data_IF_963591460610
#
_entry.id   IF_963591460610
#
_cell.length_a   1.000
_cell.length_b   1.000
_cell.length_c   1.000
_cell.angle_alpha   90.00
_cell.angle_beta   90.00
_cell.angle_gamma   90.00
#
_symmetry.space_group_name_H-M   'P 1'
#
loop_
_entity.id
_entity.type
_entity.pdbx_description
1 polymer ?
#
# COMPACT_ATOMS: atom_id res chain seq x y z
N UNK A 1 -16.25 23.89 9.88
CA UNK A 1 -15.41 24.76 11.07
C UNK A 1 -14.51 24.40 12.21
N UNK A 2 -13.48 24.68 11.69
CA UNK A 2 -12.12 24.20 12.26
C UNK A 2 -12.07 24.60 13.87
N UNK A 3 -12.60 23.74 14.90
CA UNK A 3 -12.64 23.89 16.07
C UNK A 3 -11.21 23.94 16.29
N UNK A 4 -10.51 24.92 16.97
CA UNK A 4 -8.95 25.14 17.17
C UNK A 4 -9.25 23.67 18.56
N UNK A 5 -8.15 22.67 19.14
CA UNK A 5 -8.38 21.61 19.75
C UNK A 5 -8.08 22.59 21.16
N UNK A 6 -9.32 22.33 21.94
CA UNK A 6 -9.38 22.69 23.47
C UNK A 6 -7.82 22.02 23.90
N UNK A 7 -7.44 22.83 24.32
CA UNK A 7 -6.02 22.94 24.89
C UNK A 7 -6.22 21.34 25.98
N UNK A 8 -5.93 20.38 25.91
CA UNK A 8 -6.01 19.41 26.97
C UNK A 8 -5.29 20.13 28.36
N UNK A 9 -6.11 19.15 29.86
CA UNK A 9 -5.65 19.95 30.79
C UNK A 9 -4.35 19.62 31.30
N UNK A 10 -3.50 20.41 32.09
CA UNK A 10 -1.78 19.83 32.10
C UNK A 10 -1.94 18.58 32.89
N UNK A 11 -2.88 18.30 33.84
CA UNK A 11 -3.23 16.74 34.39
C UNK A 11 -3.08 15.10 33.47
N UNK A 12 -4.25 15.65 32.54
CA UNK A 12 -4.19 14.49 31.66
C UNK A 12 -2.79 14.52 30.47
N UNK A 13 -2.72 15.71 29.87
CA UNK A 13 -1.45 15.75 29.26
C UNK A 13 -0.26 14.98 30.08
N UNK A 14 0.19 15.13 31.23
CA UNK A 14 1.17 14.49 32.23
C UNK A 14 0.81 12.90 32.32
N UNK A 15 -0.74 12.72 32.60
CA UNK A 15 -0.75 11.00 32.14
C UNK A 15 -0.01 10.20 31.43
N UNK A 16 -1.17 11.26 30.37
CA UNK A 16 -0.61 10.54 28.81
C UNK A 16 1.22 10.39 28.48
N UNK A 17 1.54 11.47 29.23
CA UNK A 17 3.01 11.18 29.16
C UNK A 17 3.59 9.83 29.25
N UNK A 18 2.94 9.39 30.76
CA UNK A 18 3.94 8.37 31.11
C UNK A 18 2.81 7.07 31.24
N UNK A 19 1.77 7.06 30.74
CA UNK A 19 0.88 6.24 30.24
C UNK A 19 1.15 5.11 29.82
N UNK A 20 1.05 3.62 30.23
CA UNK A 20 1.72 2.77 30.17
C UNK A 20 0.61 1.76 28.71
N UNK A 21 -0.62 2.03 28.57
CA UNK A 21 -1.22 1.83 27.37
C UNK A 21 -0.81 1.78 26.17
N UNK A 22 -0.70 0.68 25.37
CA UNK A 22 -0.23 0.32 24.24
C UNK A 22 0.60 1.67 23.21
N UNK A 23 -0.80 2.14 23.04
CA UNK A 23 -0.90 3.27 21.75
C UNK A 23 0.04 4.66 22.40
N UNK A 24 0.03 4.99 23.22
CA UNK A 24 1.18 5.68 24.34
C UNK A 24 2.27 5.23 24.24
N UNK A 25 2.88 4.06 24.50
CA UNK A 25 3.67 3.43 23.73
C UNK A 25 4.28 3.62 22.54
N UNK A 26 3.74 3.24 21.52
CA UNK A 26 3.96 3.67 20.35
C UNK A 26 3.96 5.22 19.85
N UNK A 27 3.74 5.75 20.03
CA UNK A 27 3.54 7.00 19.63
C UNK A 27 4.24 8.18 20.65
N UNK A 28 5.33 7.63 21.47
CA UNK A 28 6.24 8.29 22.57
C UNK A 28 7.72 7.36 21.58
N UNK A 29 7.66 5.96 20.73
CA UNK A 29 8.30 6.06 20.04
C UNK A 29 8.69 6.74 18.52
N UNK A 30 7.61 6.92 17.87
CA UNK A 30 7.29 7.97 16.96
C UNK A 30 7.63 9.47 17.25
N UNK A 31 7.34 9.99 18.63
CA UNK A 31 7.68 11.39 19.13
C UNK A 31 9.33 11.48 19.50
N UNK A 32 9.94 10.16 19.78
CA UNK A 32 11.41 10.72 19.32
C UNK A 32 11.87 10.33 18.81
N UNK A 33 11.72 9.92 17.37
CA UNK A 33 11.99 9.77 16.25
C UNK A 33 11.68 11.13 15.09
N UNK A 34 10.64 11.59 15.20
CA UNK A 34 10.30 12.97 14.76
C UNK A 34 11.41 14.27 15.24
N UNK A 35 11.52 14.02 16.97
CA UNK A 35 12.22 15.16 17.69
C UNK A 35 13.79 14.92 16.44
N UNK A 36 14.10 13.83 16.35
CA UNK A 36 15.82 13.78 15.81
C UNK A 36 15.49 14.11 14.46
N UNK A 37 14.48 14.05 13.74
CA UNK A 37 14.45 14.44 11.96
C UNK A 37 13.82 15.57 12.18
N UNK A 38 13.70 16.55 12.89
CA UNK A 38 12.72 17.89 13.08
C UNK A 38 11.60 17.55 12.06
N UNK A 39 11.09 16.71 11.77
CA UNK A 39 10.13 16.83 11.00
C UNK A 39 8.35 17.07 11.35
N UNK A 40 7.32 18.16 11.00
CA UNK A 40 6.85 19.17 11.25
C UNK A 40 5.47 18.11 10.73
N UNK A 41 5.40 17.19 9.91
CA UNK A 41 4.57 16.30 9.62
C UNK A 41 4.47 14.97 9.72
N UNK A 42 3.46 14.06 9.94
CA UNK A 42 3.65 12.80 10.63
C UNK A 42 2.08 12.25 9.49
N UNK A 43 2.82 10.96 8.53
CA UNK A 43 2.32 10.45 8.02
C UNK A 43 1.89 8.96 8.22
N UNK A 44 0.44 9.06 9.01
CA UNK A 44 0.25 7.36 8.76
C UNK A 44 -0.26 6.51 8.16
N UNK A 45 -0.54 5.17 7.71
CA UNK A 45 -1.06 4.68 6.90
C UNK A 45 -1.63 3.86 7.11
N UNK A 46 -2.48 2.71 6.72
CA UNK A 46 -3.17 1.64 6.24
C UNK A 46 -3.61 0.96 5.36
N UNK A 47 -3.67 -0.29 4.62
CA UNK A 47 -3.83 -0.80 3.54
C UNK A 47 -5.22 -1.67 3.95
N UNK A 48 -5.71 -1.31 2.50
CA UNK A 48 -6.85 -2.35 2.10
C UNK A 48 -6.78 -3.15 0.58
N UNK A 49 -7.03 -4.37 0.57
CA UNK A 49 -7.01 -5.02 -0.70
C UNK A 49 -8.85 -4.82 -1.12
N UNK A 50 -8.72 -4.64 -1.72
CA UNK A 50 -9.79 -4.21 -2.44
C UNK A 50 -10.96 -5.18 -3.39
N UNK A 51 -10.51 -6.47 -3.10
CA UNK A 51 -11.03 -7.73 -3.15
C UNK A 51 -12.22 -8.31 -3.37
N UNK A 52 -12.35 -8.23 -1.96
CA UNK A 52 -13.56 -8.56 -0.98
C UNK A 52 -14.13 -7.37 -0.23
N UNK A 53 -15.35 -7.67 0.42
CA UNK A 53 -15.85 -6.37 1.69
C UNK A 53 -14.81 -6.16 2.69
N UNK A 54 -14.78 -4.89 3.15
CA UNK A 54 -14.58 -4.53 4.03
C UNK A 54 -14.61 -5.14 5.19
N UNK A 55 -14.15 -6.05 6.33
CA UNK A 55 -14.54 -6.39 7.51
C UNK A 55 -13.91 -6.21 9.01
N UNK A 56 -13.99 -6.70 9.88
CA UNK A 56 -13.58 -6.27 11.15
C UNK A 56 -12.12 -6.06 11.19
N UNK A 57 -11.20 -7.18 10.52
CA UNK A 57 -10.36 -6.90 10.37
C UNK A 57 -9.78 -5.60 10.04
N UNK A 58 -9.78 -5.10 8.54
CA UNK A 58 -9.82 -3.75 8.20
C UNK A 58 -10.15 -2.54 9.26
N UNK A 59 -11.69 -2.64 10.00
CA UNK A 59 -12.16 -1.53 11.08
C UNK A 59 -10.91 -2.00 11.86
N UNK A 60 -10.34 -3.10 12.26
CA UNK A 60 -9.35 -2.98 13.80
C UNK A 60 -7.90 -2.29 13.52
N UNK A 61 -7.57 -2.62 11.91
CA UNK A 61 -6.21 -1.51 11.76
C UNK A 61 -6.65 -0.63 11.55
N UNK A 62 -7.65 0.52 11.01
CA UNK A 62 -7.56 1.72 10.87
C UNK A 62 -8.17 2.37 12.31
N UNK A 63 -8.51 1.36 13.20
CA UNK A 63 -8.91 1.55 14.52
C UNK A 63 -7.50 1.80 15.72
N UNK A 64 -6.89 0.80 15.46
CA UNK A 64 -5.84 1.16 16.13
C UNK A 64 -4.90 1.85 15.85
N UNK A 65 -4.61 2.24 14.18
CA UNK A 65 -3.50 3.25 14.18
C UNK A 65 -4.19 4.59 14.55
N UNK A 66 -5.27 4.87 14.08
CA UNK A 66 -6.07 6.04 14.90
C UNK A 66 -5.98 6.51 16.71
N UNK A 67 -5.84 5.36 17.06
CA UNK A 67 -5.40 5.29 18.71
C UNK A 67 -3.71 5.58 19.09
N UNK A 68 -2.99 5.15 17.80
CA UNK A 68 -1.51 5.63 17.87
C UNK A 68 -1.45 6.62 17.36
N UNK A 69 -2.35 7.22 16.31
CA UNK A 69 -2.32 8.68 16.00
C UNK A 69 -2.76 9.99 16.83
N UNK A 70 -3.73 9.45 17.34
CA UNK A 70 -4.49 10.61 18.46
C UNK A 70 -3.57 10.53 19.54
N UNK A 71 -2.69 8.97 20.24
CA UNK A 71 -2.17 9.40 21.22
C UNK A 71 -0.75 10.38 20.95
N UNK A 72 -0.62 9.76 19.73
CA UNK A 72 0.82 11.00 18.88
C UNK A 72 0.48 12.45 19.23
N UNK A 73 -1.30 12.66 18.52
CA UNK A 73 -1.47 14.61 18.60
C UNK A 73 -1.28 14.77 20.24
N UNK A 74 -1.79 14.24 21.18
CA UNK A 74 -1.99 14.41 22.74
C UNK A 74 -0.32 14.62 23.15
N UNK A 75 0.28 13.18 22.71
CA UNK A 75 1.95 13.75 23.59
C UNK A 75 2.79 15.00 22.57
N UNK A 76 2.29 15.45 21.27
CA UNK A 76 2.66 16.37 20.72
C UNK A 76 2.06 17.76 20.81
N UNK A 77 0.92 17.63 21.59
CA UNK A 77 0.21 18.87 21.59
C UNK A 77 -0.47 19.45 20.83
N UNK A 78 -0.88 18.92 19.41
CA UNK A 78 -1.19 18.85 18.00
C UNK A 78 -0.03 19.83 17.47
N UNK A 79 0.56 19.98 17.77
CA UNK A 79 1.90 20.64 17.37
C UNK A 79 3.16 20.15 15.86
N UNK A 80 2.44 19.00 15.75
CA UNK A 80 3.02 18.15 14.43
C UNK A 80 1.76 17.90 13.38
N UNK A 81 1.50 18.31 12.05
CA UNK A 81 0.42 17.45 11.39
C UNK A 81 0.55 16.28 11.33
N UNK A 82 -0.67 15.78 11.50
CA UNK A 82 -1.09 14.47 10.73
C UNK A 82 -1.85 14.24 10.44
N UNK A 83 -1.89 13.35 9.33
CA UNK A 83 -2.56 12.40 8.69
C UNK A 83 -2.67 10.98 8.22
N UNK A 84 -3.56 10.76 8.09
CA UNK A 84 -3.89 9.19 7.84
C UNK A 84 -4.45 8.28 6.49
N UNK A 85 -3.55 7.95 5.54
CA UNK A 85 -3.69 7.72 4.37
C UNK A 85 -4.50 6.06 4.56
N UNK A 86 -5.81 6.13 4.25
CA UNK A 86 -6.36 4.82 3.63
C UNK A 86 -5.96 4.32 2.26
N UNK A 87 -4.90 3.33 2.39
CA UNK A 87 -4.75 3.05 0.76
C UNK A 87 -5.25 2.12 0.23
N UNK A 88 -5.69 1.92 -0.67
CA UNK A 88 -6.71 0.68 -1.71
C UNK A 88 -5.33 -0.25 -2.50
N UNK A 89 -5.05 -0.83 -2.17
CA UNK A 89 -4.75 -1.89 -3.60
C UNK A 89 -5.47 -2.13 -4.74
N UNK A 90 -6.18 -1.21 -5.30
CA UNK A 90 -7.41 -1.70 -6.84
C UNK A 90 -6.41 -1.65 -7.72
N UNK A 91 -5.22 -1.30 -7.70
CA UNK A 91 -4.10 -2.06 -9.09
C UNK A 91 -4.38 -3.65 -8.91
N UNK A 92 -4.47 -4.27 -7.71
CA UNK A 92 -4.05 -5.83 -7.65
C UNK A 92 -4.76 -6.62 -9.11
N UNK A 93 -4.43 -7.42 -9.54
CA UNK A 93 -4.78 -8.39 -10.29
C UNK A 93 -5.97 -9.16 -9.45
N UNK A 94 -7.10 -9.43 -10.22
CA UNK A 94 -8.49 -10.09 -9.47
C UNK A 94 -7.87 -11.68 -9.32
N UNK A 95 -7.21 -12.30 -8.89
CA UNK A 95 -6.79 -13.71 -8.44
C UNK A 95 -8.02 -14.79 -8.26
N UNK A 96 -9.01 -14.40 -7.90
CA UNK A 96 -9.95 -15.87 -7.79
C UNK A 96 -11.64 -14.48 -7.71
N UNK A 97 -12.59 -14.89 -8.15
CA UNK A 97 -14.11 -14.70 -8.15
C UNK A 97 -14.25 -14.54 -6.43
N UNK A 98 -14.90 -14.26 -6.26
CA UNK A 98 -15.59 -14.15 -4.65
C UNK A 98 -16.96 -15.14 -4.82
N UNK A 99 -17.14 -15.51 -3.86
CA UNK A 99 -18.42 -16.63 -3.81
C UNK A 99 -19.14 -15.96 -3.06
N UNK A 100 -19.30 -14.83 -2.80
CA UNK A 100 -20.21 -14.02 -2.44
C UNK A 100 -21.07 -12.52 -2.74
N UNK A 101 -20.70 -12.86 -4.53
CA UNK A 101 -21.16 -12.04 -5.19
C UNK A 101 -21.98 -12.67 -6.51
N UNK A 102 -22.78 -11.61 -6.77
CA UNK A 102 -24.18 -11.79 -7.72
C UNK A 102 -23.04 -11.98 -9.11
N UNK A 103 -23.21 -12.08 -10.70
CA UNK A 103 -23.08 -12.53 -11.63
C UNK A 103 -21.65 -12.78 -11.62
N UNK A 104 -21.17 -13.86 -11.35
CA UNK A 104 -19.95 -13.96 -11.16
C UNK A 104 -19.14 -14.55 -12.43
N UNK A 105 -19.87 -15.00 -13.68
CA UNK A 105 -19.16 -15.37 -14.88
C UNK A 105 -18.88 -13.97 -15.75
N UNK A 106 -19.59 -13.05 -15.01
CA UNK A 106 -19.15 -11.45 -15.74
C UNK A 106 -17.72 -11.26 -15.19
N UNK A 107 -17.51 -10.90 -13.66
CA UNK A 107 -15.74 -11.25 -13.03
C UNK A 107 -15.11 -12.70 -13.17
N UNK A 108 -15.45 -12.94 -13.77
CA UNK A 108 -14.37 -14.74 -14.19
C UNK A 108 -14.24 -14.04 -15.18
N UNK A 109 -14.19 -13.41 -16.22
CA UNK A 109 -13.89 -12.90 -17.72
C UNK A 109 -12.99 -12.54 -17.54
N UNK A 110 -12.63 -11.32 -16.21
CA UNK A 110 -11.58 -10.45 -15.79
C UNK A 110 -10.86 -10.66 -14.97
N UNK A 111 -10.28 -12.29 -15.16
CA UNK A 111 -9.48 -12.72 -14.10
C UNK A 111 -7.89 -12.01 -14.44
N UNK A 112 -7.08 -12.07 -13.31
CA UNK A 112 -6.12 -10.88 -13.68
C UNK A 112 -5.41 -9.28 -14.16
N UNK A 113 -7.19 -9.49 -14.30
CA UNK A 113 -7.21 -7.79 -14.28
C UNK A 113 -6.68 -7.03 -12.99
N UNK A 114 -6.32 -5.42 -13.15
CA UNK A 114 -6.55 -4.92 -11.96
C UNK A 114 -8.03 -4.67 -11.65
N UNK A 115 -8.04 -4.62 -10.63
CA UNK A 115 -9.41 -4.70 -9.46
C UNK A 115 -10.75 -3.22 -10.46
N UNK A 116 -9.73 -2.25 -10.75
CA UNK A 116 -10.36 -1.05 -11.17
C UNK A 116 -10.99 -1.24 -12.41
N UNK A 117 -10.45 -2.60 -12.97
CA UNK A 117 -10.82 -2.87 -14.66
C UNK A 117 -12.14 -4.30 -15.17
N UNK A 118 -12.16 -4.45 -13.57
CA UNK A 118 -13.19 -5.45 -13.65
C UNK A 118 -14.22 -4.43 -13.45
N UNK A 119 -14.89 -5.40 -13.85
CA UNK A 119 -16.79 -4.95 -14.18
C UNK A 119 -17.64 -4.96 -12.59
N UNK A 120 -18.40 -4.08 -11.82
CA UNK A 120 -19.12 -4.27 -10.67
C UNK A 120 -19.95 -4.89 -11.17
N UNK A 121 -20.13 -6.32 -10.32
CA UNK A 121 -20.83 -7.55 -10.27
C UNK A 121 -22.39 -7.06 -9.59
N UNK A 122 -22.36 -6.01 -8.97
CA UNK A 122 -23.68 -5.21 -8.78
C UNK A 122 -24.09 -4.15 -9.16
N UNK A 123 -23.85 -3.52 -10.54
CA UNK A 123 -23.93 -2.66 -11.28
C UNK A 123 -24.28 -1.25 -10.51
N UNK A 124 -22.99 -0.97 -9.84
CA UNK A 124 -23.54 0.47 -9.11
C UNK A 124 -22.51 1.29 -9.04
N UNK A 125 -21.10 1.06 -9.73
CA UNK A 125 -20.22 1.39 -9.58
C UNK A 125 -19.52 1.41 -10.80
N UNK A 126 -18.44 2.22 -11.39
CA UNK A 126 -17.39 1.50 -12.36
C UNK A 126 -16.56 0.54 -12.52
N UNK A 127 -16.51 0.12 -11.31
CA UNK A 127 -15.42 -1.13 -11.43
C UNK A 127 -15.83 -1.95 -9.71
N UNK A 128 -15.24 -3.30 -9.84
CA UNK A 128 -15.23 -4.00 -8.95
C UNK A 128 -14.66 -3.77 -7.99
N UNK A 129 -13.53 -3.04 -7.85
CA UNK A 129 -13.05 -2.06 -7.62
C UNK A 129 -13.39 -0.98 -6.50
N UNK A 130 -14.20 -0.29 -7.48
CA UNK A 130 -14.44 0.99 -6.90
C UNK A 130 -15.82 1.19 -5.98
N UNK A 131 -16.54 -0.58 -6.64
CA UNK A 131 -17.80 -0.78 -5.25
C UNK A 131 -17.05 -1.20 -3.77
N UNK A 132 -15.97 -1.43 -4.62
CA UNK A 132 -15.21 -1.86 -3.04
C UNK A 132 -14.50 -1.01 -1.80
N UNK A 133 -14.34 -0.01 -2.89
CA UNK A 133 -13.59 1.23 -2.38
C UNK A 133 -15.05 2.31 -1.35
N UNK A 134 -15.87 2.12 -2.55
CA UNK A 134 -17.10 2.69 -1.74
C UNK A 134 -17.49 2.44 -0.91
N UNK A 135 -18.00 0.95 -0.15
CA UNK A 135 -17.78 0.49 1.01
C UNK A 135 -16.93 0.65 2.13
N UNK A 136 -15.59 0.29 1.75
CA UNK A 136 -15.07 0.72 2.69
C UNK A 136 -14.72 2.89 3.42
N UNK A 137 -15.09 3.30 2.47
CA UNK A 137 -15.50 4.78 2.70
C UNK A 137 -16.43 5.10 3.42
N UNK A 138 -17.73 4.34 3.04
CA UNK A 138 -19.13 4.77 3.90
C UNK A 138 -18.96 4.18 4.99
N UNK A 139 -18.32 2.47 5.64
CA UNK A 139 -17.69 1.68 6.51
C UNK A 139 -16.78 2.93 7.49
N UNK A 140 -15.69 3.51 6.89
CA UNK A 140 -14.92 4.55 7.95
C UNK A 140 -15.63 5.51 8.12
N UNK A 141 -16.24 6.38 7.46
CA UNK A 141 -17.25 7.41 7.42
C UNK A 141 -18.42 7.32 8.32
N UNK A 142 -18.92 5.73 8.45
CA UNK A 142 -19.70 5.51 9.14
C UNK A 142 -18.91 5.54 10.70
N UNK A 143 -18.32 5.60 11.52
CA UNK A 143 -17.42 5.21 12.28
C UNK A 143 -16.81 6.80 12.74
N UNK A 144 -16.82 7.65 12.22
CA UNK A 144 -16.50 8.85 12.42
C UNK A 144 -14.89 8.96 11.95
N UNK A 145 -13.96 8.31 11.22
CA UNK A 145 -12.62 8.31 11.07
C UNK A 145 -11.98 9.52 10.30
N UNK A 146 -11.56 10.24 10.56
CA UNK A 146 -10.49 11.22 9.59
C UNK A 146 -9.60 10.61 9.29
N UNK A 147 -9.95 10.10 7.61
CA UNK A 147 -8.42 9.79 6.70
C UNK A 147 -8.40 10.26 5.38
N UNK A 148 -7.84 10.25 4.48
CA UNK A 148 -7.36 10.58 3.35
C UNK A 148 -7.60 9.18 2.62
N UNK A 149 -8.72 8.88 1.49
CA UNK A 149 -8.70 8.07 0.45
C UNK A 149 -7.63 7.75 -0.36
N UNK A 150 -6.82 6.69 -0.33
CA UNK A 150 -5.65 6.92 -1.68
C UNK A 150 -6.42 5.57 -2.94
N UNK A 151 -6.30 5.44 -3.80
CA UNK A 151 -6.58 4.74 -5.05
C UNK A 151 -5.08 4.34 -5.71
N UNK A 152 -4.59 2.84 -5.17
CA UNK A 152 -3.17 2.32 -6.04
C UNK A 152 -3.02 2.80 -7.42
N UNK A 153 -4.33 2.23 -8.32
CA UNK A 153 -4.46 2.77 -9.50
C UNK A 153 -4.22 4.14 -10.21
N UNK A 154 -4.99 5.00 -9.16
CA UNK A 154 -4.61 6.85 -9.18
C UNK A 154 -3.22 7.14 -9.69
N UNK A 155 -2.37 6.28 -8.10
CA UNK A 155 -1.16 6.51 -7.92
C UNK A 155 -0.10 6.29 -8.41
N UNK A 156 -0.39 5.22 -9.24
CA UNK A 156 0.52 4.86 -10.47
C UNK A 156 0.40 5.12 -12.08
N UNK A 157 -1.00 5.31 -12.21
CA UNK A 157 -1.69 6.02 -13.27
C UNK A 157 -1.10 7.59 -13.59
N UNK A 158 -1.30 7.97 -12.78
CA UNK A 158 -1.01 10.19 -12.22
C UNK A 158 0.73 10.01 -12.74
N UNK A 159 1.85 9.07 -12.32
CA UNK A 159 2.75 8.87 -12.01
C UNK A 159 3.33 9.14 -10.96
N UNK A 160 2.64 9.45 -9.71
CA UNK A 160 2.81 10.08 -8.37
C UNK A 160 3.99 8.51 -7.94
N UNK A 161 4.08 7.68 -8.37
CA UNK A 161 5.00 6.40 -8.03
C UNK A 161 6.36 6.67 -9.03
N UNK A 162 6.32 7.07 -10.09
CA UNK A 162 6.58 7.00 -11.07
C UNK A 162 8.55 7.10 -10.82
N UNK A 163 8.76 8.13 -10.12
CA UNK A 163 10.35 8.31 -9.46
C UNK A 163 10.92 7.48 -8.44
N UNK A 164 9.79 6.81 -7.42
CA UNK A 164 10.37 5.50 -7.05
C UNK A 164 10.50 4.21 -7.82
N UNK A 165 9.80 4.04 -8.53
CA UNK A 165 9.23 2.91 -9.33
C UNK A 165 10.84 2.83 -10.14
N UNK A 166 11.34 3.81 -11.26
CA UNK A 166 12.60 4.46 -11.67
C UNK A 166 13.63 3.95 -10.61
N UNK A 167 13.70 4.55 -9.26
CA UNK A 167 14.53 4.19 -8.33
C UNK A 167 15.20 2.69 -7.87
N UNK A 168 13.50 2.01 -7.64
CA UNK A 168 13.28 0.14 -7.04
C UNK A 168 14.51 -0.44 -8.53
N UNK A 169 13.80 0.04 -9.78
CA UNK A 169 14.49 -0.37 -11.07
C UNK A 169 15.75 -0.52 -11.07
N UNK A 170 16.58 0.99 -10.76
CA UNK A 170 18.24 1.38 -10.73
C UNK A 170 18.24 -0.03 -9.24
N UNK A 171 17.95 -0.06 -8.71
CA UNK A 171 18.28 -0.98 -7.45
C UNK A 171 17.57 -2.56 -7.29
N UNK A 172 17.91 -3.26 -8.67
CA UNK A 172 16.63 -4.26 -8.96
C UNK A 172 17.26 -5.29 -8.09
N UNK A 173 18.56 -5.56 -8.21
CA UNK A 173 19.10 -6.38 -7.94
C UNK A 173 19.19 -6.72 -6.16
N UNK A 174 19.35 -5.75 -5.44
CA UNK A 174 19.69 -5.59 -4.20
C UNK A 174 18.18 -6.21 -3.91
N UNK A 175 17.04 -5.60 -4.49
CA UNK A 175 15.42 -5.84 -4.14
C UNK A 175 15.20 -7.73 -4.31
N UNK A 176 15.93 -8.17 -5.66
CA UNK A 176 15.97 -9.47 -5.51
C UNK A 176 17.13 -10.20 -4.76
N UNK A 177 18.10 -9.75 -4.21
CA UNK A 177 19.06 -10.67 -3.28
C UNK A 177 17.70 -10.33 -1.66
N UNK A 178 17.10 -9.51 -1.61
CA UNK A 178 16.02 -9.49 -0.43
C UNK A 178 15.07 -10.79 -0.36
N UNK A 179 14.26 -10.56 -2.05
CA UNK A 179 13.35 -11.40 -2.08
C UNK A 179 13.58 -12.90 -2.74
N UNK A 180 14.31 -12.94 -3.38
CA UNK A 180 14.57 -14.62 -3.77
C UNK A 180 14.67 -15.80 -2.90
N UNK A 181 15.56 -15.19 -0.84
CA UNK A 181 15.53 -16.42 -0.05
C UNK A 181 14.09 -16.52 0.42
N UNK A 182 13.37 -15.61 0.29
CA UNK A 182 11.90 -16.37 0.63
C UNK A 182 11.30 -17.27 -0.32
N UNK A 183 11.65 -17.41 -1.57
CA UNK A 183 11.11 -18.64 -2.16
C UNK A 183 11.68 -19.70 -2.20
N UNK A 184 10.59 -21.36 -2.82
CA UNK A 184 11.73 -21.80 -3.18
C UNK A 184 12.18 -21.72 -4.61
N UNK A 185 12.94 -22.95 -4.83
CA UNK A 185 13.34 -22.72 -6.53
C UNK A 185 13.03 -22.57 -7.60
N UNK A 186 11.86 -23.44 -7.77
CA UNK A 186 11.33 -23.07 -8.68
C UNK A 186 10.10 -21.91 -9.15
N UNK A 187 10.33 -21.02 -8.11
CA UNK A 187 9.24 -19.70 -7.53
C UNK A 187 9.94 -18.66 -8.03
N UNK A 188 11.40 -18.66 -7.36
CA UNK A 188 12.77 -17.73 -7.45
C UNK A 188 13.07 -17.47 -8.49
N UNK A 189 12.79 -18.98 -9.64
CA UNK A 189 13.38 -18.81 -11.06
C UNK A 189 12.81 -17.92 -11.79
N UNK A 190 11.48 -17.75 -11.54
CA UNK A 190 10.25 -17.27 -12.56
C UNK A 190 9.68 -15.72 -11.57
N UNK A 191 10.44 -15.56 -10.27
CA UNK A 191 10.22 -13.77 -9.87
C UNK A 191 10.46 -13.26 -10.33
N UNK A 192 10.00 -12.41 -10.25
CA UNK A 192 9.84 -10.60 -10.72
C UNK A 192 9.40 -9.31 -9.50
N UNK A 193 9.70 -8.95 -9.20
CA UNK A 193 9.46 -7.73 -8.78
C UNK A 193 7.93 -6.55 -9.11
N UNK A 194 8.58 -6.66 -10.73
CA UNK A 194 7.59 -6.20 -11.29
C UNK A 194 6.52 -7.27 -12.03
N UNK A 195 5.46 -6.18 -11.78
CA UNK A 195 4.69 -7.17 -12.99
C UNK A 195 3.68 -6.41 -14.11
N UNK A 196 4.00 -6.41 -15.32
CA UNK A 196 3.85 -5.48 -16.28
C UNK A 196 2.64 -5.98 -16.48
N UNK A 197 1.57 -4.80 -17.14
CA UNK A 197 0.38 -4.94 -17.26
C UNK A 197 0.31 -5.34 -19.02
N UNK A 198 -0.30 -6.23 -19.62
CA UNK A 198 -0.42 -7.08 -20.69
C UNK A 198 -1.14 -5.75 -21.92
N UNK A 199 -0.40 -5.35 -22.71
CA UNK A 199 -1.03 -3.97 -23.53
C UNK A 199 -2.28 -4.15 -24.17
N UNK A 200 -2.43 -5.68 -24.74
CA UNK A 200 -3.96 -6.27 -25.17
C UNK A 200 -4.78 -6.54 -24.45
N UNK A 201 -4.38 -7.19 -23.53
CA UNK A 201 -5.20 -7.99 -22.30
C UNK A 201 -5.47 -7.36 -21.18
N UNK A 202 -5.17 -6.77 -21.04
CA UNK A 202 -5.08 -5.45 -19.24
C UNK A 202 -5.12 -6.52 -18.26
N UNK A 203 -4.42 -7.49 -18.34
CA UNK A 203 -4.05 -8.46 -17.10
C UNK A 203 -2.16 -7.75 -16.27
N UNK A 204 -2.50 -7.84 -15.38
CA UNK A 204 -0.71 -8.05 -14.52
C UNK A 204 -0.48 -9.47 -14.63
N UNK A 205 0.22 -8.89 -15.41
CA UNK A 205 1.43 -10.38 -15.87
C UNK A 205 2.67 -11.02 -14.67
N UNK A 206 2.47 -11.89 -14.02
CA UNK A 206 3.57 -12.38 -13.13
C UNK A 206 4.19 -13.72 -14.05
N UNK A 207 5.55 -12.87 -14.87
CA UNK A 207 6.42 -13.78 -15.35
C UNK A 207 7.18 -13.34 -15.38
N UNK A 208 8.68 -14.31 -15.51
CA UNK A 208 9.96 -13.64 -15.43
C UNK A 208 10.24 -12.64 -16.53
N UNK A 209 11.32 -11.60 -16.41
CA UNK A 209 11.51 -10.87 -17.14
C UNK A 209 12.96 -11.29 -17.84
N UNK A 210 12.95 -10.85 -19.29
CA UNK A 210 14.15 -10.93 -20.27
C UNK A 210 14.98 -10.34 -20.07
N UNK A 211 14.95 -8.84 -19.88
CA UNK A 211 16.09 -8.07 -19.51
C UNK A 211 15.23 -6.98 -18.57
N UNK A 212 16.10 -5.95 -18.34
CA UNK A 212 15.83 -4.62 -17.62
C UNK A 212 16.81 -3.63 -17.68
N UNK A 213 16.49 -2.02 -18.26
CA UNK A 213 16.92 -1.42 -18.46
C UNK A 213 16.81 0.20 -17.80
N UNK A 214 17.28 -0.45 -16.73
CA UNK A 214 17.16 1.01 -15.62
C UNK A 214 17.29 2.38 -15.64
N UNK A 215 17.91 2.48 -17.42
CA UNK A 215 18.11 3.83 -17.99
C UNK A 215 17.17 4.41 -18.95
N UNK A 216 16.55 3.20 -19.36
CA UNK A 216 15.96 3.60 -20.20
C UNK A 216 13.87 3.53 -19.49
N UNK A 217 14.27 2.92 -18.21
CA UNK A 217 13.28 2.99 -17.26
C UNK A 217 12.47 1.80 -17.78
N UNK A 218 12.46 0.67 -18.32
CA UNK A 218 11.75 -0.66 -19.15
C UNK A 218 11.86 -1.84 -18.10
N UNK A 219 11.20 -3.10 -18.84
CA UNK A 219 11.28 -4.06 -18.64
C UNK A 219 11.04 -5.31 -20.14
N UNK A 220 11.50 -6.31 -20.31
CA UNK A 220 11.44 -6.74 -21.56
C UNK A 220 10.89 -8.39 -20.84
N UNK A 221 9.70 -8.90 -21.54
CA UNK A 221 9.35 -10.28 -20.92
C UNK A 221 8.64 -10.57 -22.04
N UNK A 222 7.66 -11.97 -22.34
CA UNK A 222 7.12 -12.58 -23.07
C UNK A 222 5.77 -12.87 -22.63
N UNK A 223 5.08 -12.82 -23.20
CA UNK A 223 3.49 -13.64 -23.27
C UNK A 223 3.88 -15.11 -23.37
N UNK A 224 3.09 -15.79 -22.19
CA UNK A 224 3.39 -17.20 -21.93
C UNK A 224 2.21 -17.66 -22.64
N UNK A 225 1.56 -17.16 -23.15
CA UNK A 225 0.55 -18.35 -23.76
C UNK A 225 0.82 -17.67 -25.91
N UNK A 226 1.85 -17.08 -26.08
CA UNK A 226 2.30 -16.51 -27.54
C UNK A 226 3.73 -16.89 -28.01
N UNK A 227 4.42 -16.16 -26.62
CA UNK A 227 5.35 -15.68 -26.88
C UNK A 227 6.16 -14.94 -27.59
N UNK A 228 5.01 -13.70 -27.96
CA UNK A 228 5.49 -12.53 -28.15
C UNK A 228 5.93 -12.26 -27.12
N UNK A 229 7.18 -11.41 -28.11
CA UNK A 229 8.18 -10.09 -26.81
C UNK A 229 7.67 -8.73 -26.71
N UNK A 230 7.38 -8.32 -25.51
CA UNK A 230 7.47 -6.94 -25.04
C UNK A 230 8.16 -6.15 -24.33
N UNK A 231 8.09 -5.14 -24.50
CA UNK A 231 9.05 -4.16 -23.81
C UNK A 231 8.22 -3.14 -22.82
N UNK A 232 8.05 -3.29 -21.51
CA UNK A 232 7.05 -2.27 -21.17
C UNK A 232 7.84 -1.14 -19.88
N UNK A 233 7.29 0.25 -20.55
CA UNK A 233 8.37 1.05 -19.14
C UNK A 233 7.39 0.76 -17.60
N UNK A 234 8.18 0.96 -17.05
CA UNK A 234 8.12 0.41 -15.40
C UNK A 234 6.95 1.75 -15.13
N UNK A 235 6.58 3.17 -15.74
CA UNK A 235 6.26 4.52 -15.12
C UNK A 235 4.55 4.06 -15.71
N UNK A 236 4.01 5.24 -15.20
CA UNK A 236 2.48 5.35 -15.99
C UNK A 236 1.55 4.42 -15.95
N UNK A 237 1.65 3.83 -14.90
CA UNK A 237 0.77 2.95 -14.71
C UNK A 237 0.52 1.45 -15.85
N UNK A 238 1.84 1.55 -16.18
CA UNK A 238 2.17 0.39 -17.28
C UNK A 238 2.46 -1.07 -16.70
N UNK A 239 3.46 -0.93 -15.42
CA UNK A 239 3.64 -2.13 -14.55
C UNK A 239 3.08 -1.67 -13.22
N UNK A 240 3.08 -3.03 -12.25
CA UNK A 240 2.47 -2.36 -11.10
C UNK A 240 3.91 -3.67 -10.24
N UNK A 241 3.95 -3.43 -9.05
CA UNK A 241 4.87 -3.64 -7.97
C UNK A 241 3.91 -5.08 -7.17
N UNK A 242 4.77 -6.03 -7.54
CA UNK A 242 4.05 -7.50 -6.62
C UNK A 242 4.27 -6.64 -5.01
N UNK A 243 3.37 -7.08 -4.53
CA UNK A 243 2.72 -6.91 -3.23
C UNK A 243 3.92 -6.29 -2.01
N UNK A 244 4.73 -6.99 -1.88
CA UNK A 244 5.92 -6.74 -1.29
C UNK A 244 6.62 -5.47 -1.30
N UNK A 245 7.25 -5.66 -2.41
CA UNK A 245 8.35 -4.67 -2.87
C UNK A 245 7.14 -3.62 -3.21
N UNK A 246 5.67 -3.65 -4.07
CA UNK A 246 5.14 -2.11 -3.81
C UNK A 246 4.90 -1.86 -2.26
N UNK A 247 4.35 -2.31 -1.34
CA UNK A 247 4.46 -1.84 0.01
C UNK A 247 5.61 -1.07 0.67
N UNK A 248 6.66 -1.59 -0.04
CA UNK A 248 8.00 -1.11 0.33
C UNK A 248 8.07 0.08 -0.21
N UNK A 249 8.21 -0.06 -2.02
CA UNK A 249 8.31 1.19 -2.15
C UNK A 249 7.25 2.58 -1.82
N UNK A 250 5.53 2.27 -1.55
CA UNK A 250 4.57 3.06 -1.16
C UNK A 250 5.36 3.13 -0.09
N UNK A 251 6.10 2.97 1.28
CA UNK A 251 6.96 3.46 2.13
C UNK A 251 7.34 4.44 1.94
N UNK A 252 8.35 4.20 1.08
CA UNK A 252 9.87 4.73 0.35
C UNK A 252 9.34 6.55 -0.37
N UNK A 253 8.00 6.02 -1.13
CA UNK A 253 7.71 7.34 -2.42
C UNK A 253 6.59 8.20 -1.40
N UNK A 254 6.17 7.73 -0.38
CA UNK A 254 5.07 8.59 0.42
C UNK A 254 6.00 9.38 1.61
N UNK A 255 6.86 8.72 1.96
CA UNK A 255 7.37 8.52 3.05
C UNK A 255 6.92 8.34 4.44
N UNK A 256 6.28 7.42 4.62
CA UNK A 256 5.26 6.99 5.77
C UNK A 256 5.71 6.62 6.82
N UNK A 257 5.63 7.32 8.44
CA UNK A 257 6.44 7.24 9.18
C UNK A 257 5.44 6.28 10.23
N UNK A 258 4.15 5.88 9.78
CA UNK A 258 3.81 4.97 11.15
C UNK A 258 2.51 4.06 9.98
N UNK A 259 3.03 2.85 10.00
CA UNK A 259 1.90 2.06 9.65
C UNK A 259 1.88 0.39 10.39
N UNK A 260 0.76 0.48 10.84
CA UNK A 260 0.80 -1.34 11.76
C UNK A 260 0.67 -2.10 10.88
N UNK A 261 0.52 -3.41 11.16
CA UNK A 261 0.11 -4.63 10.22
C UNK A 261 -0.30 -5.73 11.05
N UNK A 262 -1.19 -6.86 10.24
CA UNK A 262 -1.49 -8.24 11.44
C UNK A 262 -0.57 -8.54 11.40
N UNK A 263 -0.59 -9.92 12.63
CA UNK A 263 0.36 -10.52 12.92
C UNK A 263 0.81 -11.78 11.96
N UNK A 264 0.50 -12.03 11.35
CA UNK A 264 0.39 -13.02 9.93
C UNK A 264 0.97 -11.64 8.85
N UNK A 265 1.97 -10.67 8.83
CA UNK A 265 2.45 -9.99 8.12
C UNK A 265 3.27 -9.35 8.72
N UNK A 266 4.15 -9.99 9.91
CA UNK A 266 5.49 -9.38 10.57
C UNK A 266 6.92 -9.73 9.63
N UNK A 267 6.39 -10.58 8.97
CA UNK A 267 8.01 -11.47 8.41
C UNK A 267 7.81 -10.47 6.90
N UNK A 268 6.52 -9.98 6.01
CA UNK A 268 6.63 -9.02 5.10
C UNK A 268 6.79 -8.00 5.84
N UNK A 269 6.69 -7.04 6.61
CA UNK A 269 7.33 -5.67 7.55
C UNK A 269 8.55 -5.77 7.66
N UNK A 270 9.11 -6.84 7.87
CA UNK A 270 10.74 -6.98 8.15
C UNK A 270 11.92 -6.97 6.65
N UNK A 271 10.88 -7.95 5.33
CA UNK A 271 11.21 -7.99 4.14
C UNK A 271 11.19 -6.49 3.57
N UNK A 272 9.70 -5.99 3.64
CA UNK A 272 9.53 -4.50 3.28
C UNK A 272 10.54 -3.72 3.70
N UNK A 273 10.68 -3.50 5.04
CA UNK A 273 11.76 -2.37 5.86
C UNK A 273 13.14 -2.95 5.36
N UNK A 274 13.75 -4.31 4.51
CA UNK A 274 14.82 -4.24 4.03
C UNK A 274 14.70 -3.76 3.00
N UNK A 275 13.96 -3.65 1.81
CA UNK A 275 13.56 -3.12 0.56
C UNK A 275 13.65 -1.42 1.01
N UNK A 276 13.05 -0.86 1.72
CA UNK A 276 13.15 0.31 2.24
C UNK A 276 14.33 0.76 2.37
N UNK A 277 15.39 -0.06 3.45
CA UNK A 277 16.71 0.45 3.33
C UNK A 277 17.59 0.28 1.73
N UNK A 278 17.13 -0.84 1.57
CA UNK A 278 18.15 -0.95 0.15
C UNK A 278 17.88 0.38 -0.97
N UNK A 279 16.46 0.28 -0.73
CA UNK A 279 16.22 2.36 -1.59
C UNK A 279 17.10 3.08 -0.98
N UNK A 280 17.28 3.44 0.15
CA UNK A 280 18.14 4.47 0.85
C UNK A 280 17.17 5.10 1.65
N UNK A 281 15.88 4.72 1.59
CA UNK A 281 14.95 4.98 2.46
C UNK A 281 14.85 4.73 4.04
N UNK A 282 14.23 4.83 5.23
CA UNK A 282 13.89 4.83 6.66
C UNK A 282 12.31 4.06 6.65
N UNK A 283 12.47 3.12 7.34
CA UNK A 283 11.00 2.42 7.04
C UNK A 283 10.23 2.36 8.35
N UNK A 284 8.67 2.98 8.14
CA UNK A 284 7.83 3.17 9.58
C UNK A 284 8.28 2.39 10.76
#
# INVERSE_FOLDING_TARGET
MSSTPESLPAELLEAARVSPAWPFEEARKLVKRVEQSGQKSVLFETGYGPSGLPHIGTFGEVARTSMVRHAFEVLTEGRIATRLLAFSDDMDGLRKVPDNIPNKELVAAHLGKPLTKVPDPFGTHESFGAHNNARLRAFLDAFGFAYEFASSTDYYASGRFDAALLHMLARYDEVMKIMLPTFREERAATYSPFLPIHPSTGVVMQVPLDAIDATAGTISWRDPATGEAFTTPVTGGHCKLQWKPDWAMRWYALSVDYEMAGKDLIDSVKLSGAIVRALGGRPP
#
